data_IF_888097548513
#
_entry.id   IF_888097548513
#
_cell.length_a   1.000
_cell.length_b   1.000
_cell.length_c   1.000
_cell.angle_alpha   90.00
_cell.angle_beta   90.00
_cell.angle_gamma   90.00
#
_symmetry.space_group_name_H-M   'P 1'
#
loop_
_entity.id
_entity.type
_entity.pdbx_description
1 polymer ?
#
# COMPACT_ATOMS: atom_id res chain seq x y z
N UNK A 1 -33.04 5.16 -0.16
CA UNK A 1 -32.11 4.28 -0.73
C UNK A 1 -31.61 4.44 -1.08
N UNK A 2 -30.97 5.27 -1.54
CA UNK A 2 -29.45 6.17 -2.26
C UNK A 2 -28.39 6.54 -1.15
N UNK A 3 -29.14 6.66 0.22
CA UNK A 3 -28.53 7.06 1.75
C UNK A 3 -27.87 6.06 2.09
N UNK A 4 -28.32 4.83 2.28
CA UNK A 4 -27.58 3.22 2.13
C UNK A 4 -26.94 3.00 1.20
N UNK A 5 -27.26 3.10 0.11
CA UNK A 5 -26.43 2.98 -0.93
C UNK A 5 -24.48 3.42 -0.72
N UNK A 6 -24.77 5.09 -0.70
CA UNK A 6 -23.55 5.75 -0.28
C UNK A 6 -23.09 5.02 1.01
N UNK A 7 -23.59 5.74 1.88
CA UNK A 7 -22.90 4.81 3.45
C UNK A 7 -22.18 3.41 2.81
N UNK A 8 -22.70 2.22 2.18
CA UNK A 8 -22.18 1.12 2.04
C UNK A 8 -20.64 1.23 1.39
N UNK A 9 -21.05 2.15 0.47
CA UNK A 9 -20.07 2.12 -0.56
C UNK A 9 -18.71 3.07 -0.13
N UNK A 10 -19.23 3.74 0.68
CA UNK A 10 -18.63 4.87 1.55
C UNK A 10 -17.66 4.29 2.65
N UNK A 11 -18.00 3.28 3.47
CA UNK A 11 -17.35 2.59 4.27
C UNK A 11 -16.91 1.31 3.53
N UNK A 12 -16.84 0.48 2.72
CA UNK A 12 -16.15 -0.77 2.35
C UNK A 12 -15.35 -0.67 1.15
N UNK A 13 -13.85 -0.56 1.30
CA UNK A 13 -13.08 -1.20 0.33
C UNK A 13 -12.60 -2.63 1.11
N UNK A 14 -13.21 -3.32 1.14
CA UNK A 14 -13.24 -4.48 2.08
C UNK A 14 -11.92 -5.56 0.75
N UNK A 15 -10.44 -5.82 1.68
CA UNK A 15 -9.23 -6.29 1.22
C UNK A 15 -9.63 -7.61 0.87
N UNK A 16 -10.50 -8.95 1.19
CA UNK A 16 -11.00 -9.75 1.04
C UNK A 16 -11.65 -9.81 -0.32
N UNK A 17 -12.64 -8.17 -0.52
CA UNK A 17 -13.19 -8.73 -2.07
C UNK A 17 -12.67 -7.81 -3.25
N UNK A 18 -11.32 -7.30 -2.63
CA UNK A 18 -11.13 -6.56 -4.17
C UNK A 18 -9.88 -8.07 -4.99
N UNK A 19 -10.06 -7.58 -6.16
CA UNK A 19 -9.57 -8.75 -6.84
C UNK A 19 -8.12 -8.68 -6.88
N UNK A 20 -7.75 -10.03 -6.73
CA UNK A 20 -6.01 -10.47 -6.62
C UNK A 20 -6.05 -10.98 -5.22
N UNK A 21 -4.89 -10.74 -4.94
CA UNK A 21 -4.34 -10.86 -3.34
C UNK A 21 -3.43 -9.66 -2.67
N UNK A 22 -4.79 -9.10 -1.82
CA UNK A 22 -4.54 -8.10 -0.96
C UNK A 22 -4.02 -8.41 0.11
N UNK A 23 -2.95 -7.57 0.55
CA UNK A 23 -2.37 -7.75 2.16
C UNK A 23 -2.50 -6.29 2.76
N UNK A 24 -3.59 -6.15 3.63
CA UNK A 24 -3.81 -5.11 4.39
C UNK A 24 -2.57 -4.70 5.34
N UNK A 25 -2.57 -3.42 5.98
CA UNK A 25 -1.70 -2.95 6.54
C UNK A 25 -1.61 -3.52 7.87
N UNK A 26 -2.37 -4.08 8.46
CA UNK A 26 -2.96 -4.82 9.31
C UNK A 26 -2.36 -5.91 9.99
N UNK A 27 -1.73 -6.95 8.36
CA UNK A 27 -1.21 -8.04 8.37
C UNK A 27 0.72 -7.83 7.86
N UNK A 28 0.70 -6.08 8.08
CA UNK A 28 2.21 -6.19 7.05
C UNK A 28 3.33 -6.53 8.59
N UNK A 29 4.37 -6.46 8.26
CA UNK A 29 5.10 -6.70 9.38
C UNK A 29 6.11 -5.56 9.63
N UNK A 30 6.03 -5.18 10.71
CA UNK A 30 6.23 -3.55 11.19
C UNK A 30 7.40 -3.72 11.83
N UNK A 31 8.18 -2.61 11.89
CA UNK A 31 9.41 -2.56 12.17
C UNK A 31 9.29 -0.44 12.42
N UNK A 32 10.18 -0.45 14.04
CA UNK A 32 9.76 1.22 14.31
C UNK A 32 8.01 1.62 14.61
N UNK A 33 8.16 2.28 14.56
CA UNK A 33 6.56 3.28 15.25
C UNK A 33 5.86 3.74 14.41
N UNK A 34 4.68 2.79 14.18
CA UNK A 34 3.91 3.16 13.26
C UNK A 34 2.09 3.60 14.33
N UNK A 35 1.79 4.46 13.59
CA UNK A 35 -0.04 4.98 14.34
C UNK A 35 -0.63 4.30 13.42
N UNK A 36 -2.11 4.17 14.04
CA UNK A 36 -2.78 3.71 13.31
C UNK A 36 -3.85 5.01 13.22
N UNK A 37 -4.72 4.98 11.62
CA UNK A 37 -4.93 6.29 11.95
C UNK A 37 -6.44 6.29 10.83
N UNK A 38 -7.61 6.83 10.87
CA UNK A 38 -8.97 6.95 9.93
C UNK A 38 -9.39 7.61 9.59
N UNK A 39 -8.70 8.87 9.60
CA UNK A 39 -8.57 10.36 9.38
C UNK A 39 -9.33 11.15 7.73
N UNK A 40 -7.85 10.59 7.34
CA UNK A 40 -7.95 10.86 5.68
C UNK A 40 -8.76 9.22 5.27
N UNK A 41 -9.96 9.75 4.26
CA UNK A 41 -10.99 8.60 3.24
C UNK A 41 -9.99 8.32 2.41
N UNK A 42 -10.58 7.22 2.18
CA UNK A 42 -10.17 6.76 1.23
C UNK A 42 -9.06 5.31 1.15
N UNK A 43 -9.17 4.50 2.08
CA UNK A 43 -8.31 3.84 2.85
C UNK A 43 -9.28 2.30 2.64
N UNK A 44 -8.62 1.30 2.68
CA UNK A 44 -8.70 -0.22 2.16
C UNK A 44 -8.79 -0.30 3.90
N UNK A 45 -9.65 -1.57 4.17
CA UNK A 45 -10.26 -1.90 5.28
C UNK A 45 -10.71 -1.35 6.47
N UNK A 46 -10.39 -0.97 7.83
CA UNK A 46 -10.59 -0.35 8.82
C UNK A 46 -9.88 1.19 9.06
N UNK A 47 -8.95 1.13 8.15
CA UNK A 47 -7.75 2.35 8.23
C UNK A 47 -6.26 2.42 7.62
N UNK A 48 -5.57 3.04 7.77
CA UNK A 48 -4.22 2.81 7.44
C UNK A 48 -3.39 3.43 8.23
N UNK A 49 -1.75 3.19 8.12
CA UNK A 49 -0.87 3.71 10.05
C UNK A 49 0.07 4.55 8.77
N UNK A 50 0.50 5.39 9.72
CA UNK A 50 1.81 6.37 9.41
C UNK A 50 2.61 6.42 10.38
N UNK A 51 3.97 6.52 9.80
CA UNK A 51 5.32 7.02 11.16
C UNK A 51 5.16 8.34 11.62
N UNK A 52 4.11 9.25 11.55
CA UNK A 52 4.53 10.39 12.52
C UNK A 52 4.94 11.07 12.31
N UNK A 53 5.29 11.13 10.85
CA UNK A 53 6.28 12.37 10.28
C UNK A 53 7.82 12.38 10.75
N UNK A 54 7.99 10.68 11.68
CA UNK A 54 9.66 10.83 12.44
C UNK A 54 10.53 10.73 11.10
N UNK A 55 11.81 11.32 11.52
CA UNK A 55 13.01 12.14 10.81
C UNK A 55 14.38 10.81 10.61
N UNK A 56 13.94 9.94 11.71
CA UNK A 56 14.85 9.15 11.69
C UNK A 56 15.44 7.92 10.47
N UNK A 57 14.17 7.96 9.63
CA UNK A 57 14.61 7.04 8.81
C UNK A 57 14.26 5.20 9.28
N UNK A 58 14.04 4.98 10.10
CA UNK A 58 14.16 3.78 10.70
C UNK A 58 13.00 2.59 10.54
N UNK A 59 11.62 3.49 10.07
CA UNK A 59 10.63 2.45 10.24
C UNK A 59 10.22 2.34 8.66
N UNK A 60 10.08 0.92 8.92
CA UNK A 60 9.65 0.31 7.62
C UNK A 60 8.74 -0.59 7.74
N UNK A 61 7.71 -1.03 6.60
CA UNK A 61 6.69 -2.20 6.57
C UNK A 61 6.88 -3.00 5.45
N UNK A 62 6.34 -4.28 5.56
CA UNK A 62 7.03 -5.55 4.47
C UNK A 62 5.49 -6.28 4.51
N UNK A 63 5.00 -6.26 3.30
CA UNK A 63 3.87 -6.79 2.99
C UNK A 63 4.18 -7.72 2.16
N UNK A 64 4.03 -9.05 2.95
CA UNK A 64 4.55 -10.91 2.48
C UNK A 64 3.00 -11.22 2.02
N UNK A 65 3.45 -12.08 0.52
CA UNK A 65 2.77 -12.59 0.17
C UNK A 65 3.28 -14.19 -0.52
N UNK A 66 1.86 -14.95 -0.26
CA UNK A 66 2.49 -16.70 -1.13
C UNK A 66 1.28 -16.49 -2.27
N UNK A 67 1.62 -16.17 -3.22
CA UNK A 67 1.27 -16.31 -4.61
C UNK A 67 0.03 -17.55 -4.91
N UNK A 68 -0.91 -17.65 -5.31
CA UNK A 68 -1.35 -18.86 -5.30
C UNK A 68 -0.78 -19.53 -6.96
N UNK A 69 0.20 -18.89 -7.86
CA UNK A 69 0.36 -19.49 -9.07
C UNK A 69 1.57 -18.71 -9.54
N UNK A 70 2.72 -19.28 -10.09
CA UNK A 70 3.90 -18.78 -10.40
C UNK A 70 3.14 -17.60 -12.13
N UNK A 71 3.82 -16.67 -12.09
CA UNK A 71 3.78 -16.19 -13.18
C UNK A 71 3.66 -14.48 -13.01
N UNK A 72 3.31 -13.70 -14.45
CA UNK A 72 3.04 -12.37 -14.24
C UNK A 72 1.89 -12.02 -13.29
N UNK A 73 2.22 -10.86 -12.43
CA UNK A 73 1.61 -10.11 -11.69
C UNK A 73 1.52 -8.11 -11.79
N UNK A 74 0.88 -7.78 -12.01
CA UNK A 74 1.13 -6.13 -11.68
C UNK A 74 0.57 -5.80 -10.04
N UNK A 75 1.85 -4.92 -9.67
CA UNK A 75 1.56 -4.78 -8.00
C UNK A 75 1.41 -3.31 -7.54
N UNK A 76 0.09 -3.24 -7.13
CA UNK A 76 -0.37 -1.71 -7.02
C UNK A 76 -0.06 -1.21 -4.64
N UNK A 77 -0.14 0.38 -4.83
CA UNK A 77 0.11 0.56 -3.31
C UNK A 77 -1.15 1.34 -3.65
N UNK A 78 -1.74 0.63 -1.98
CA UNK A 78 -3.20 1.85 -2.11
C UNK A 78 -2.59 2.76 -0.68
N UNK A 79 -2.78 3.95 -0.79
CA UNK A 79 -2.99 5.17 0.41
C UNK A 79 -4.10 6.18 0.14
N UNK A 80 -4.15 6.45 1.19
CA UNK A 80 -5.15 8.01 1.22
C UNK A 80 -4.22 9.03 0.95
N UNK A 81 -4.45 10.12 0.36
CA UNK A 81 -3.41 11.26 -0.02
C UNK A 81 -3.37 12.22 1.06
N UNK A 82 -2.75 12.74 0.94
CA UNK A 82 -2.93 14.14 1.83
C UNK A 82 -1.38 14.81 1.31
N UNK A 83 -1.87 16.72 1.43
CA UNK A 83 -0.61 17.56 1.26
C UNK A 83 0.89 17.35 2.37
N UNK A 84 0.31 16.49 3.48
CA UNK A 84 1.83 16.22 4.57
C UNK A 84 2.26 15.20 4.21
N UNK A 85 1.95 14.23 2.89
CA UNK A 85 2.62 12.88 3.01
C UNK A 85 4.01 12.96 2.67
N UNK A 86 4.66 12.77 2.12
CA UNK A 86 6.10 12.54 1.39
C UNK A 86 6.20 12.33 0.12
N UNK A 87 6.97 13.20 -0.40
CA UNK A 87 6.93 12.96 -1.82
C UNK A 87 7.89 12.07 -2.32
N UNK A 88 8.48 11.37 -1.68
CA UNK A 88 9.00 10.60 -2.26
C UNK A 88 9.08 9.38 -1.48
N UNK A 89 8.45 8.47 -1.29
CA UNK A 89 8.34 7.28 -0.27
C UNK A 89 9.02 6.15 -1.25
N UNK A 90 9.75 5.88 -0.54
CA UNK A 90 10.76 4.53 -1.09
C UNK A 90 9.97 3.33 -0.79
N UNK A 91 10.00 2.65 -2.38
CA UNK A 91 9.35 1.16 -2.51
C UNK A 91 9.87 0.12 -2.66
N UNK A 92 10.86 -1.33 -2.24
CA UNK A 92 10.94 -2.11 -2.95
C UNK A 92 10.50 -3.36 -3.50
N UNK A 93 10.33 -3.92 -4.17
CA UNK A 93 9.13 -4.79 -4.93
C UNK A 93 10.42 -6.15 -5.25
N UNK A 94 10.55 -7.32 -4.15
CA UNK A 94 11.41 -8.47 -4.25
C UNK A 94 10.17 -8.96 -5.67
N UNK A 95 10.94 -9.69 -6.63
CA UNK A 95 10.22 -10.56 -7.83
C UNK A 95 11.35 -11.86 -8.32
N UNK A 96 11.12 -11.99 -9.16
CA UNK A 96 11.44 -13.43 -9.89
C UNK A 96 13.13 -13.30 -9.78
N UNK A 97 13.57 -12.39 -10.60
CA UNK A 97 15.06 -11.67 -11.27
C UNK A 97 15.63 -11.13 -10.12
N UNK A 98 14.83 -10.59 -9.16
CA UNK A 98 15.85 -9.56 -7.76
C UNK A 98 14.74 -8.27 -7.29
N UNK A 99 15.18 -7.23 -7.23
CA UNK A 99 14.58 -6.33 -6.28
C UNK A 99 14.61 -5.08 -7.04
N UNK A 100 13.13 -4.82 -7.48
CA UNK A 100 12.83 -3.17 -8.24
C UNK A 100 12.48 -2.39 -6.55
N UNK A 101 13.27 -0.96 -7.12
CA UNK A 101 13.36 0.53 -6.25
C UNK A 101 11.97 1.03 -7.17
N UNK A 102 11.24 1.52 -6.06
CA UNK A 102 10.11 2.93 -7.20
C UNK A 102 10.17 3.72 -6.22
N UNK A 103 9.84 4.84 -6.58
CA UNK A 103 9.74 6.12 -5.86
C UNK A 103 8.25 6.50 -5.70
N UNK A 104 7.13 6.43 -5.05
CA UNK A 104 5.87 7.06 -4.99
C UNK A 104 5.89 8.48 -3.74
N UNK A 105 4.92 9.78 -4.56
CA UNK A 105 4.86 10.69 -4.37
C UNK A 105 3.28 10.49 -3.40
N UNK A 106 3.34 10.15 -1.88
CA UNK A 106 1.89 10.19 -1.50
C UNK A 106 1.02 11.50 -1.23
N UNK A 107 1.57 12.61 -2.14
CA UNK A 107 0.51 13.95 -1.63
C UNK A 107 -0.43 13.59 -3.37
N UNK A 108 -0.31 13.09 -4.11
CA UNK A 108 -0.81 12.78 -5.21
C UNK A 108 -1.56 11.34 -4.95
N UNK A 109 -3.17 11.89 -5.44
CA UNK A 109 -4.34 11.24 -5.48
C UNK A 109 -3.30 9.76 -6.10
N UNK A 110 -3.79 8.74 -5.69
CA UNK A 110 -3.61 7.76 -6.58
C UNK A 110 -4.69 7.34 -7.43
N UNK A 111 -4.29 7.20 -9.17
CA UNK A 111 -4.62 7.19 -10.08
C UNK A 111 -5.85 5.88 -10.43
N UNK A 112 -6.03 4.92 -9.76
CA UNK A 112 -6.66 3.72 -9.76
C UNK A 112 -7.42 3.51 -8.90
N UNK A 113 -8.68 3.95 -9.74
CA UNK A 113 -9.99 4.36 -8.24
C UNK A 113 -9.92 4.77 -7.02
N UNK A 114 -8.60 6.19 -7.34
CA UNK A 114 -8.85 6.58 -6.10
C UNK A 114 -7.52 5.85 -5.12
N UNK A 115 -7.40 5.00 -5.26
CA UNK A 115 -6.91 3.83 -4.26
C UNK A 115 -5.53 3.52 -4.38
N UNK A 116 -5.03 3.40 -5.92
CA UNK A 116 -3.88 2.57 -6.15
C UNK A 116 -3.22 3.07 -6.88
N UNK A 117 -2.02 3.09 -6.45
CA UNK A 117 -0.88 3.53 -7.77
C UNK A 117 -0.62 2.36 -8.37
N UNK A 118 0.20 2.02 -9.55
CA UNK A 118 1.40 0.90 -9.91
C UNK A 118 2.21 0.93 -10.09
N UNK A 119 2.44 -0.08 -9.39
CA UNK A 119 4.43 -0.11 -8.83
C UNK A 119 5.41 -0.47 -10.51
N UNK A 120 4.24 -1.38 -10.70
CA UNK A 120 4.73 -2.33 -11.99
C UNK A 120 4.44 -3.27 -12.17
N UNK A 121 4.21 -4.04 -13.48
CA UNK A 121 4.51 -5.61 -14.10
C UNK A 121 5.68 -6.58 -13.77
N UNK A 122 5.67 -7.30 -12.98
CA UNK A 122 6.86 -8.01 -12.65
C UNK A 122 6.33 -10.05 -12.43
N UNK A 123 7.82 -10.88 -12.93
CA UNK A 123 7.04 -12.03 -12.91
C UNK A 123 7.90 -12.44 -11.79
N UNK A 124 6.78 -13.27 -11.07
CA UNK A 124 6.66 -13.98 -9.41
C UNK A 124 7.06 -15.40 -9.54
N UNK A 125 8.09 -16.61 -8.87
CA UNK A 125 7.46 -17.55 -8.54
C UNK A 125 7.43 -18.30 -7.73
N UNK A 126 6.33 -17.20 -6.88
CA UNK A 126 5.35 -18.02 -6.00
C UNK A 126 5.57 -16.56 -4.54
N UNK A 127 6.46 -16.09 -3.85
CA UNK A 127 6.88 -15.48 -2.53
C UNK A 127 7.33 -14.33 -3.24
N UNK A 128 6.35 -13.17 -2.71
CA UNK A 128 6.53 -11.45 -3.61
C UNK A 128 7.03 -10.99 -2.04
N UNK A 129 7.53 -10.27 -1.64
CA UNK A 129 7.52 -8.78 -0.64
C UNK A 129 7.41 -7.86 -1.01
N UNK A 130 6.80 -6.81 -0.61
CA UNK A 130 7.03 -5.10 -1.34
C UNK A 130 7.20 -4.29 0.16
N UNK A 131 8.43 -3.84 0.68
CA UNK A 131 8.75 -2.83 1.50
C UNK A 131 8.61 -1.94 1.49
N UNK A 132 8.04 -1.00 2.70
CA UNK A 132 7.73 0.44 2.46
C UNK A 132 8.68 0.96 3.40
N UNK A 133 9.76 2.00 2.75
CA UNK A 133 10.32 2.49 3.66
C UNK A 133 10.77 3.72 4.21
N UNK A 134 10.45 4.47 5.56
CA UNK A 134 10.48 5.97 5.75
C UNK A 134 11.89 6.29 5.33
N UNK A 135 13.24 5.71 5.10
CA UNK A 135 14.43 6.35 5.15
C UNK A 135 14.14 7.69 3.81
N UNK A 136 14.81 8.89 4.35
CA UNK A 136 14.88 10.31 3.39
C UNK A 136 13.60 10.71 3.09
N UNK A 137 12.50 10.05 3.75
CA UNK A 137 10.88 10.81 3.60
C UNK A 137 11.13 12.56 3.64
N UNK A 138 10.96 13.01 2.98
CA UNK A 138 10.24 14.31 2.96
C UNK A 138 9.12 14.65 3.89
N UNK A 139 8.10 13.78 4.53
CA UNK A 139 6.83 14.28 5.19
C UNK A 139 6.37 12.75 5.92
N UNK A 140 5.04 12.81 6.11
CA UNK A 140 4.18 11.48 6.37
C UNK A 140 4.49 10.35 5.73
N UNK A 141 5.09 8.71 6.03
CA UNK A 141 4.81 7.95 5.35
C UNK A 141 3.54 7.05 5.46
N UNK A 142 2.99 6.80 5.28
CA UNK A 142 1.46 6.04 4.92
C UNK A 142 1.76 4.69 4.41
N UNK A 143 1.27 3.49 4.84
CA UNK A 143 1.17 2.44 4.65
C UNK A 143 -0.45 1.92 4.76
N UNK A 144 -1.37 1.39 3.78
CA UNK A 144 -2.34 1.00 3.89
C UNK A 144 -3.19 -0.33 3.45
N UNK A 145 -2.24 -1.06 2.16
CA UNK A 145 -2.46 -1.88 1.63
C UNK A 145 -1.78 -2.18 0.07
N UNK A 146 -1.32 -3.50 0.28
CA UNK A 146 -0.72 -3.62 -1.61
C UNK A 146 -1.24 -4.77 -1.73
N UNK A 147 -1.20 -4.85 -3.29
CA UNK A 147 -2.47 -5.64 -4.53
C UNK A 147 -1.60 -6.36 -5.47
N UNK A 148 -1.68 -7.64 -5.32
CA UNK A 148 -1.37 -8.34 -6.66
C UNK A 148 -2.35 -8.66 -7.62
N UNK A 149 -2.31 -8.30 -9.02
CA UNK A 149 -2.81 -8.89 -9.86
C UNK A 149 -2.46 -10.09 -11.34
N UNK A 150 -2.75 -10.87 -11.05
CA UNK A 150 -2.46 -11.67 -12.24
C UNK A 150 -3.18 -10.97 -13.43
N UNK A 151 -1.53 -10.98 -13.96
CA UNK A 151 -2.19 -10.65 -15.89
C UNK A 151 -1.99 -11.76 -16.97
#
# INVERSE_FOLDING_TARGET
>A
MLTVSWVLAHTLLDPKKLPGVVVDDEDAKLTGDWKSSSATPGYVGHGYRHNGNAKDGNANARFEVRLPKPGRYEVRLAYPPHSNRASNVKIEIQHASGTKSVSVNQRNSPPVDGVFVSLGEFEFLGDSTVTVSTAGADGYVVIDAVQWLAK
#
